data_IF_256736504082
#
_entry.id   IF_256736504082
#
_cell.length_a   1.000
_cell.length_b   1.000
_cell.length_c   1.000
_cell.angle_alpha   90.00
_cell.angle_beta   90.00
_cell.angle_gamma   90.00
#
_symmetry.space_group_name_H-M   'P 1'
#
loop_
_entity.id
_entity.type
_entity.pdbx_description
1 polymer ?
#
# COMPACT_ATOMS: atom_id res chain seq x y z
N UNK A 1 3.28 1.00 -6.10
CA UNK A 1 2.45 0.79 -4.48
C UNK A 1 1.84 1.50 -4.03
N UNK A 2 0.30 1.22 -4.03
CA UNK A 2 -0.32 2.43 -3.85
C UNK A 2 0.08 2.25 -2.13
N UNK A 3 -0.01 3.80 -1.57
CA UNK A 3 -0.20 3.62 -0.36
C UNK A 3 -1.09 3.38 0.44
N UNK A 4 -1.18 2.74 2.01
CA UNK A 4 -2.15 3.10 2.68
C UNK A 4 -2.86 4.03 3.04
N UNK A 5 -4.19 3.96 3.05
CA UNK A 5 -5.00 5.77 3.14
C UNK A 5 -5.16 5.48 4.71
N UNK A 6 -5.36 6.71 5.62
CA UNK A 6 -5.67 6.88 6.75
C UNK A 6 -7.66 6.26 6.75
N UNK A 7 -7.83 6.45 5.70
CA UNK A 7 -9.58 5.90 5.56
C UNK A 7 -9.63 4.23 6.17
N UNK A 8 -10.60 3.89 6.66
CA UNK A 8 -10.91 2.45 6.73
C UNK A 8 -12.37 2.73 6.12
N UNK A 9 -12.96 1.24 5.68
CA UNK A 9 -14.09 1.64 4.90
C UNK A 9 -15.33 1.00 5.96
N UNK A 10 -16.16 1.21 5.86
CA UNK A 10 -17.31 1.51 6.72
C UNK A 10 -17.66 -0.16 7.20
N UNK A 11 -18.71 -0.21 7.88
CA UNK A 11 -18.21 -1.65 8.89
C UNK A 11 -19.36 -2.82 7.80
N UNK A 12 -19.02 -4.00 7.32
CA UNK A 12 -19.55 -4.91 6.80
C UNK A 12 -18.95 -4.52 5.12
N UNK A 13 -18.66 -3.71 4.89
CA UNK A 13 -17.36 -3.77 3.31
C UNK A 13 -16.88 -4.73 3.07
N UNK A 14 -16.95 -5.19 2.32
CA UNK A 14 -16.18 -6.26 1.48
C UNK A 14 -15.54 -5.94 0.22
N UNK A 15 -14.29 -5.79 0.27
CA UNK A 15 -13.74 -5.11 -1.13
C UNK A 15 -12.33 -6.45 -1.40
N UNK A 16 -12.05 -5.94 -2.59
CA UNK A 16 -11.14 -6.75 -3.45
C UNK A 16 -10.14 -5.77 -4.81
N UNK A 17 -9.10 -5.86 -4.35
CA UNK A 17 -7.72 -5.23 -4.96
C UNK A 17 -7.30 -5.80 -5.86
N UNK A 18 -6.79 -5.61 -7.47
CA UNK A 18 -5.82 -6.08 -8.07
C UNK A 18 -4.75 -5.23 -8.08
N UNK A 19 -3.25 -5.51 -8.37
CA UNK A 19 -2.32 -4.51 -8.61
C UNK A 19 -1.20 -5.31 -9.29
N UNK A 20 -1.24 -5.06 -10.76
CA UNK A 20 -0.58 -5.15 -11.74
C UNK A 20 -0.95 -6.60 -12.28
N UNK A 21 -2.28 -6.79 -11.86
CA UNK A 21 -2.77 -7.81 -12.33
C UNK A 21 -2.57 -9.57 -11.29
N UNK A 22 -0.94 -9.40 -10.88
CA UNK A 22 -0.65 -10.52 -10.22
C UNK A 22 -0.72 -10.31 -8.51
N UNK A 23 -1.06 -9.08 -8.14
CA UNK A 23 -0.79 -9.25 -6.80
C UNK A 23 -2.61 -8.77 -6.34
N UNK A 24 -3.09 -9.79 -5.47
CA UNK A 24 -4.27 -9.95 -4.62
C UNK A 24 -4.37 -9.21 -4.06
N UNK A 25 -5.40 -8.37 -3.43
CA UNK A 25 -5.24 -7.89 -1.85
C UNK A 25 -7.42 -8.54 -1.70
N UNK A 26 -7.73 -9.00 -0.56
CA UNK A 26 -8.88 -8.87 -0.17
C UNK A 26 -9.50 -8.46 0.79
N UNK A 27 -10.16 -7.77 1.67
CA UNK A 27 -10.23 -7.02 3.01
C UNK A 27 -11.77 -6.99 3.15
N UNK A 28 -11.77 -6.70 4.50
CA UNK A 28 -13.55 -6.70 5.13
C UNK A 28 -13.03 -5.56 6.13
N UNK A 29 -14.03 -4.84 6.55
CA UNK A 29 -14.30 -3.77 7.54
C UNK A 29 -15.46 -4.30 8.31
N UNK A 30 -14.29 -5.17 9.90
CA UNK A 30 -15.09 -5.54 10.95
C UNK A 30 -15.40 -4.79 11.93
N UNK A 31 -15.68 -3.57 11.57
CA UNK A 31 -15.99 -1.96 12.42
C UNK A 31 -15.52 -1.29 10.93
N UNK A 32 -16.46 0.35 11.85
CA UNK A 32 -15.94 1.40 11.13
C UNK A 32 -14.37 2.03 11.06
N UNK A 33 -14.07 1.54 12.56
CA UNK A 33 -12.88 1.90 12.64
C UNK A 33 -11.73 0.80 12.46
N UNK A 34 -11.69 -0.21 12.08
CA UNK A 34 -10.79 -1.57 11.79
C UNK A 34 -11.41 -2.26 10.54
N UNK A 35 -10.12 -2.66 9.77
CA UNK A 35 -10.34 -3.72 8.77
C UNK A 35 -8.93 -4.75 8.67
N UNK A 36 -9.52 -6.34 7.90
CA UNK A 36 -8.93 -7.03 8.25
C UNK A 36 -8.47 -6.72 6.27
N UNK A 37 -7.53 -7.58 5.96
CA UNK A 37 -7.23 -7.31 4.63
C UNK A 37 -5.65 -9.06 4.14
N UNK A 38 -5.97 -9.46 3.36
CA UNK A 38 -5.21 -10.96 2.72
C UNK A 38 -4.57 -10.36 1.53
N UNK A 39 -3.28 -10.32 1.53
CA UNK A 39 -2.62 -9.85 0.46
C UNK A 39 -1.82 -10.99 -0.43
N UNK A 40 -1.92 -11.37 -1.57
CA UNK A 40 -0.72 -12.38 -1.66
C UNK A 40 -0.87 -12.60 -3.52
N UNK A 41 0.10 -13.39 -4.00
CA UNK A 41 -0.08 -13.10 -5.57
C UNK A 41 0.15 -14.85 -5.46
N UNK A 42 -0.52 -15.46 -7.17
CA UNK A 42 -0.96 -16.64 -7.38
C UNK A 42 0.75 -17.28 -7.16
N UNK A 43 0.89 -18.76 -6.96
CA UNK A 43 2.24 -19.25 -7.23
C UNK A 43 3.26 -19.16 -7.86
N UNK A 44 4.43 -18.53 -7.91
CA UNK A 44 5.13 -18.04 -8.87
C UNK A 44 6.61 -19.38 -8.85
N UNK A 45 6.48 -19.39 -10.17
CA UNK A 45 7.74 -20.71 -10.16
C UNK A 45 6.89 -21.74 -10.25
N UNK A 46 8.05 -23.31 -11.07
CA UNK A 46 7.54 -24.65 -10.58
C UNK A 46 7.36 -24.86 -9.10
N UNK A 47 8.15 -23.86 -7.96
CA UNK A 47 8.06 -24.65 -6.60
C UNK A 47 7.04 -24.27 -5.64
N UNK A 48 5.74 -23.35 -6.59
CA UNK A 48 5.05 -23.13 -5.79
C UNK A 48 4.70 -22.15 -4.85
N UNK A 49 6.44 -21.20 -4.77
CA UNK A 49 6.12 -20.38 -3.47
C UNK A 49 5.52 -18.81 -4.13
N UNK A 50 4.24 -18.52 -2.79
CA UNK A 50 4.26 -17.38 -2.80
C UNK A 50 4.00 -17.01 -1.49
N UNK A 51 4.05 -15.16 -1.87
CA UNK A 51 3.98 -14.10 -0.87
C UNK A 51 2.72 -14.23 -0.46
N UNK A 52 2.39 -14.20 0.96
CA UNK A 52 1.10 -13.87 2.15
C UNK A 52 1.29 -12.64 3.03
N UNK A 53 0.23 -11.71 2.80
CA UNK A 53 0.30 -10.83 4.36
C UNK A 53 -0.95 -10.53 4.38
N UNK A 54 -0.75 -11.28 5.82
CA UNK A 54 -2.16 -10.65 6.51
C UNK A 54 -2.24 -9.53 7.57
N UNK A 55 -3.24 -8.56 7.25
CA UNK A 55 -3.14 -7.16 7.95
C UNK A 55 -4.41 -7.07 8.38
N UNK A 56 -3.78 -6.06 9.62
CA UNK A 56 -5.05 -5.09 10.68
C UNK A 56 -4.58 -3.77 10.36
N UNK A 57 -5.40 -3.20 9.74
CA UNK A 57 -5.16 -1.97 10.02
C UNK A 57 -6.52 -1.37 10.57
N UNK A 58 -5.89 -0.17 11.82
CA UNK A 58 -6.91 0.37 13.01
C UNK A 58 -7.03 1.99 12.76
N UNK A 59 -7.94 2.42 12.65
CA UNK A 59 -8.19 3.79 13.22
C UNK A 59 -8.19 4.30 14.26
N UNK A 60 -7.11 5.32 14.87
CA UNK A 60 -6.68 5.90 16.23
C UNK A 60 -7.32 7.16 16.08
N UNK A 61 -7.42 8.01 15.29
CA UNK A 61 -8.03 9.34 14.98
C UNK A 61 -8.55 9.32 13.52
N UNK A 62 -9.47 10.29 13.91
CA UNK A 62 -11.02 10.22 13.05
C UNK A 62 -10.82 11.83 13.11
N UNK A 63 -10.96 12.71 12.42
CA UNK A 63 -11.39 14.17 12.10
C UNK A 63 -11.32 14.27 10.69
N UNK A 64 -12.40 15.30 10.87
CA UNK A 64 -12.78 16.16 9.33
C UNK A 64 -11.64 16.22 8.13
N UNK A 65 -10.43 16.37 8.86
CA UNK A 65 -8.98 17.17 7.84
C UNK A 65 -7.67 16.15 8.52
N UNK A 66 -7.97 15.33 9.48
CA UNK A 66 -7.24 14.26 9.70
C UNK A 66 -7.46 12.61 9.98
N UNK A 67 -6.84 11.91 9.71
CA UNK A 67 -7.09 10.37 9.81
C UNK A 67 -5.84 10.07 10.30
N UNK A 68 -5.85 9.49 11.16
CA UNK A 68 -4.34 8.05 11.39
C UNK A 68 -4.58 7.06 12.21
N UNK A 69 -4.18 6.24 11.02
CA UNK A 69 -4.32 4.88 11.08
C UNK A 69 -3.08 4.08 12.11
N UNK A 70 -3.12 2.73 12.62
CA UNK A 70 -1.94 1.98 12.53
C UNK A 70 -2.41 0.39 11.73
N UNK A 71 -1.28 0.02 11.66
CA UNK A 71 -0.99 -1.19 10.41
C UNK A 71 -0.22 -2.09 11.70
N UNK A 72 -0.72 -3.11 11.36
CA UNK A 72 0.08 -4.58 11.93
C UNK A 72 -0.07 -5.39 11.14
N UNK A 73 1.09 -6.22 10.62
CA UNK A 73 1.06 -7.38 10.02
C UNK A 73 1.87 -8.53 10.21
N UNK A 74 1.60 -9.67 9.42
CA UNK A 74 2.44 -11.00 9.21
C UNK A 74 2.70 -11.16 7.74
N UNK A 75 3.82 -11.02 7.16
CA UNK A 75 4.30 -11.28 6.01
C UNK A 75 5.15 -11.93 5.90
N UNK A 76 4.82 -13.23 4.74
CA UNK A 76 5.97 -14.63 4.73
C UNK A 76 5.77 -14.93 3.14
N UNK A 77 6.73 -15.75 2.85
CA UNK A 77 6.74 -16.81 2.26
C UNK A 77 6.00 -18.19 2.51
N UNK A 78 5.16 -18.55 1.75
CA UNK A 78 4.90 -19.97 1.62
C UNK A 78 5.03 -20.90 1.05
N UNK A 79 5.09 -22.12 0.87
CA UNK A 79 5.94 -23.56 -0.20
C UNK A 79 7.53 -23.17 -0.23
N UNK A 80 8.12 -22.92 0.44
CA UNK A 80 9.82 -23.17 0.10
C UNK A 80 9.96 -24.56 1.07
N UNK A 81 10.90 -25.22 0.17
CA UNK A 81 11.36 -26.58 0.64
C UNK A 81 11.83 -26.62 1.99
N UNK A 82 12.40 -25.58 2.70
CA UNK A 82 13.03 -25.32 3.85
C UNK A 82 12.01 -25.63 4.84
N UNK A 83 10.83 -24.88 4.30
CA UNK A 83 9.79 -24.62 5.34
C UNK A 83 8.92 -23.08 4.80
N UNK A 84 7.96 -22.92 5.72
CA UNK A 84 7.70 -21.00 5.32
C UNK A 84 8.17 -20.44 6.46
N UNK A 85 8.43 -19.16 6.03
CA UNK A 85 9.15 -18.07 6.38
C UNK A 85 8.44 -16.73 6.67
N UNK A 86 8.21 -16.48 8.04
CA UNK A 86 7.04 -15.53 8.34
C UNK A 86 7.93 -14.37 9.17
N UNK A 87 7.77 -12.66 9.04
CA UNK A 87 7.82 -12.20 9.26
C UNK A 87 6.68 -11.11 9.54
N UNK A 88 6.72 -9.94 10.88
CA UNK A 88 6.10 -9.26 11.11
C UNK A 88 6.34 -7.71 11.07
N UNK A 89 5.47 -7.18 10.42
CA UNK A 89 5.10 -5.93 9.80
C UNK A 89 4.40 -4.74 11.02
N UNK A 90 4.84 -3.37 11.40
CA UNK A 90 4.13 -2.39 12.01
C UNK A 90 3.96 -1.22 11.23
N UNK A 91 3.20 -0.28 11.15
CA UNK A 91 3.47 0.86 11.09
C UNK A 91 2.41 1.71 11.01
N UNK A 92 2.32 2.51 10.00
CA UNK A 92 0.77 3.97 10.60
C UNK A 92 0.91 4.72 9.16
N UNK A 93 -0.20 5.20 8.95
CA UNK A 93 -0.72 6.17 8.11
C UNK A 93 -1.14 7.09 8.58
N UNK A 94 -1.12 8.61 8.29
CA UNK A 94 -1.60 10.23 8.39
C UNK A 94 -2.26 10.52 7.33
N UNK A 95 -3.38 10.49 6.85
CA UNK A 95 -4.35 11.39 5.79
C UNK A 95 -4.29 12.56 6.23
N UNK A 96 -3.87 13.64 5.71
CA UNK A 96 -4.62 15.04 5.54
C UNK A 96 -5.79 15.51 4.50
N UNK A 97 -7.12 15.78 4.70
CA UNK A 97 -7.83 15.70 3.60
C UNK A 97 -7.88 17.38 3.53
N UNK A 98 -8.51 17.52 2.06
CA UNK A 98 -8.12 19.07 1.86
C UNK A 98 -9.22 19.39 1.69
N UNK A 99 -10.53 18.69 1.23
CA UNK A 99 -11.71 19.17 1.22
C UNK A 99 -12.62 18.16 2.20
N UNK A 100 -14.01 18.73 2.45
CA UNK A 100 -14.95 17.46 3.79
C UNK A 100 -15.09 16.33 3.24
N UNK A 101 -15.25 16.16 2.32
CA UNK A 101 -15.32 14.67 1.13
C UNK A 101 -14.23 14.08 1.73
N UNK A 102 -13.28 14.33 1.73
CA UNK A 102 -11.36 13.90 1.87
C UNK A 102 -11.71 13.29 0.43
N UNK A 103 -11.74 13.86 -0.77
CA UNK A 103 -11.87 13.52 -1.98
C UNK A 103 -9.96 14.10 -3.07
N UNK A 104 -10.03 14.85 -2.21
CA UNK A 104 -8.35 15.45 -2.31
C UNK A 104 -7.89 15.05 -0.66
N UNK A 105 -6.72 14.45 -0.88
CA UNK A 105 -5.77 14.12 0.52
C UNK A 105 -4.00 14.22 -0.14
N UNK A 106 -3.52 14.44 0.99
CA UNK A 106 -2.15 14.11 0.90
C UNK A 106 -2.31 12.64 2.31
N UNK A 107 -1.02 11.61 2.21
CA UNK A 107 -1.02 10.66 3.00
C UNK A 107 0.00 10.58 3.00
N UNK A 108 1.09 10.24 4.86
CA UNK A 108 2.32 10.16 5.04
C UNK A 108 2.12 8.58 5.65
N UNK A 109 2.62 7.57 5.31
CA UNK A 109 3.28 6.12 5.80
C UNK A 109 4.51 5.84 6.07
N UNK A 110 4.21 5.56 7.15
CA UNK A 110 5.57 4.52 7.37
C UNK A 110 5.34 3.16 7.87
N UNK A 111 6.31 2.17 7.13
CA UNK A 111 5.99 0.69 7.54
C UNK A 111 7.52 -0.29 8.18
N UNK A 112 7.42 -0.35 8.97
CA UNK A 112 8.63 -1.36 9.42
C UNK A 112 8.50 -2.80 9.59
N UNK A 113 9.07 -3.62 8.27
CA UNK A 113 9.20 -5.06 8.26
C UNK A 113 10.47 -5.60 9.29
N UNK A 114 9.94 -6.09 10.94
CA UNK A 114 10.77 -6.99 11.58
C UNK A 114 11.49 -8.35 11.14
N UNK A 115 12.95 -8.39 10.69
CA UNK A 115 13.60 -9.37 10.65
C UNK A 115 14.39 -9.72 11.59
N UNK A 116 14.33 -9.74 12.42
CA UNK A 116 15.33 -10.20 13.90
C UNK A 116 16.44 -8.86 14.23
N UNK A 117 17.60 -8.64 14.04
CA UNK A 117 18.22 -7.94 14.21
C UNK A 117 18.70 -7.01 12.91
N UNK A 118 17.88 -6.97 11.67
CA UNK A 118 17.66 -6.06 10.69
C UNK A 118 16.31 -5.89 10.34
N UNK A 119 16.07 -4.64 10.31
CA UNK A 119 14.57 -3.39 10.03
C UNK A 119 14.74 -3.20 9.00
N UNK A 120 14.06 -3.40 7.76
CA UNK A 120 13.96 -2.46 6.53
C UNK A 120 12.44 -1.48 6.85
N UNK A 121 12.41 -0.67 6.25
CA UNK A 121 11.55 0.21 6.75
C UNK A 121 11.27 1.40 5.52
N UNK A 122 9.48 0.76 5.06
CA UNK A 122 9.33 1.69 4.04
C UNK A 122 8.54 2.94 4.50
N UNK A 123 8.66 4.14 3.64
CA UNK A 123 8.10 5.38 3.76
C UNK A 123 7.73 5.95 2.82
N UNK A 124 7.02 6.60 2.66
CA UNK A 124 6.11 7.12 1.87
C UNK A 124 4.96 8.54 1.67
N UNK A 125 4.94 9.15 1.05
CA UNK A 125 3.88 10.35 0.62
C UNK A 125 3.65 10.12 -0.81
N UNK A 126 2.11 9.72 -0.71
CA UNK A 126 1.18 9.84 -1.35
C UNK A 126 -0.13 11.10 -1.19
N UNK A 127 -0.15 11.63 -3.13
CA UNK A 127 -1.50 12.58 -3.06
C UNK A 127 -2.42 12.38 -3.94
N UNK A 128 -3.30 12.09 -3.38
CA UNK A 128 -5.09 12.12 -4.37
C UNK A 128 -5.44 14.04 -4.57
N UNK A 129 -5.68 14.46 -5.84
CA UNK A 129 -6.25 15.61 -6.17
C UNK A 129 -7.16 15.07 -7.02
N UNK A 130 -8.85 15.30 -6.76
CA UNK A 130 -9.96 15.43 -7.60
C UNK A 130 -9.46 16.14 -8.80
N UNK A 131 -10.05 15.77 -9.96
CA UNK A 131 -10.03 16.59 -10.94
C UNK A 131 -11.50 17.08 -11.20
N UNK A 132 -12.14 15.97 -11.21
CA UNK A 132 -13.77 16.14 -11.60
C UNK A 132 -14.57 14.98 -11.04
N UNK A 133 -15.40 14.82 -11.00
CA UNK A 133 -16.70 13.46 -10.48
C UNK A 133 -16.05 12.23 -10.93
N UNK A 134 -14.97 12.17 -12.02
CA UNK A 134 -14.68 10.75 -12.36
C UNK A 134 -13.18 10.53 -13.18
N UNK A 135 -12.38 11.47 -12.63
CA UNK A 135 -11.00 11.43 -12.60
C UNK A 135 -10.51 12.32 -10.99
N UNK A 136 -8.97 11.44 -10.55
CA UNK A 136 -8.08 12.57 -10.05
C UNK A 136 -6.92 12.24 -10.09
N UNK A 137 -6.12 12.81 -9.87
CA UNK A 137 -4.23 12.75 -9.99
C UNK A 137 -3.71 11.85 -8.52
N UNK A 138 -3.16 11.14 -9.29
CA UNK A 138 -1.98 10.47 -7.94
C UNK A 138 -0.58 10.81 -8.15
N UNK A 139 -0.03 11.03 -7.10
CA UNK A 139 1.23 11.03 -7.18
C UNK A 139 1.60 10.72 -5.59
N UNK A 140 2.56 9.54 -5.67
CA UNK A 140 3.23 8.55 -4.72
C UNK A 140 4.66 9.06 -4.96
N UNK A 141 5.56 8.85 -3.43
CA UNK A 141 6.98 9.26 -3.77
C UNK A 141 7.08 8.18 -2.53
N UNK A 142 8.16 6.97 -2.59
CA UNK A 142 7.96 6.06 -1.89
C UNK A 142 9.64 5.71 -1.95
N UNK A 143 9.73 5.45 -0.74
CA UNK A 143 11.62 5.18 -0.32
C UNK A 143 11.26 4.02 0.75
N UNK A 144 12.63 3.30 0.54
CA UNK A 144 13.18 2.07 1.17
C UNK A 144 14.43 2.51 2.30
N UNK A 145 14.06 2.33 3.47
CA UNK A 145 15.02 2.84 4.27
C UNK A 145 15.53 1.75 5.36
N UNK A 146 17.04 0.92 5.20
CA UNK A 146 16.75 0.33 6.24
C UNK A 146 17.69 0.44 7.07
N UNK A 147 16.97 -0.32 8.31
CA UNK A 147 17.67 0.16 9.54
C UNK A 147 18.36 -0.77 10.60
N UNK A 148 19.54 -0.50 10.46
CA UNK A 148 20.37 -2.37 11.15
C UNK A 148 22.10 -1.44 10.80
N UNK A 149 22.73 -2.09 12.04
CA UNK A 149 24.15 -1.90 11.43
C UNK A 149 25.02 -2.25 10.50
N UNK A 150 24.68 -3.27 9.67
CA UNK A 150 24.50 -3.87 8.28
C UNK A 150 23.83 -3.65 7.19
N UNK A 151 22.97 -2.44 7.22
CA UNK A 151 22.81 -1.64 6.52
C UNK A 151 23.61 -0.90 5.08
N UNK A 152 23.71 -1.76 4.40
CA UNK A 152 24.10 -0.77 3.14
C UNK A 152 23.24 0.61 2.80
N UNK A 153 24.84 1.50 2.10
CA UNK A 153 23.48 2.45 1.48
C UNK A 153 22.49 2.49 0.06
N UNK A 154 20.92 1.80 0.93
CA UNK A 154 20.24 1.66 -0.09
C UNK A 154 19.76 2.73 0.18
N UNK A 155 19.27 3.83 -0.87
CA UNK A 155 18.51 4.85 -0.50
C UNK A 155 17.59 5.23 -2.09
N UNK A 156 17.29 4.24 -2.46
CA UNK A 156 15.94 4.32 -3.46
C UNK A 156 14.58 4.86 -3.25
N UNK A 157 14.65 5.82 -3.94
CA UNK A 157 13.27 6.50 -4.36
C UNK A 157 12.49 6.40 -4.91
N UNK A 158 11.39 5.82 -5.34
CA UNK A 158 10.31 5.40 -6.25
C UNK A 158 8.99 6.83 -6.49
N UNK A 159 9.08 7.03 -7.95
CA UNK A 159 8.25 8.07 -8.09
C UNK A 159 6.85 7.22 -8.65
N UNK A 160 5.90 7.21 -8.41
CA UNK A 160 4.37 6.77 -9.24
C UNK A 160 3.36 7.95 -9.46
N UNK A 161 3.79 9.01 -10.41
CA UNK A 161 2.36 9.33 -10.86
C UNK A 161 1.88 8.17 -12.03
N UNK A 162 0.09 8.99 -11.36
CA UNK A 162 -1.49 8.31 -12.56
C UNK A 162 -2.08 9.32 -12.27
N UNK A 163 -3.34 8.18 -13.16
CA UNK A 163 -4.82 8.97 -12.56
C UNK A 163 -5.40 7.42 -11.84
N UNK A 164 -6.84 8.13 -10.57
CA UNK A 164 -7.73 7.14 -10.38
C UNK A 164 -8.76 7.75 -11.47
N UNK A 165 -9.44 6.77 -11.67
CA UNK A 165 -11.38 6.78 -11.96
C UNK A 165 -11.86 5.87 -11.38
N UNK A 166 -12.36 6.86 -10.24
CA UNK A 166 -13.54 6.44 -9.59
C UNK A 166 -14.80 6.37 -9.60
N UNK A 167 -15.67 5.04 -9.49
CA UNK A 167 -16.63 5.04 -9.59
C UNK A 167 -17.98 4.15 -7.74
N UNK A 168 -18.78 4.41 -8.48
CA UNK A 168 -19.64 4.22 -6.90
C UNK A 168 -19.22 2.48 -5.87
N UNK A 169 -18.62 1.93 -7.11
CA UNK A 169 -18.44 0.32 -6.09
C UNK A 169 -17.08 0.08 -6.94
N UNK A 170 -15.97 0.72 -7.60
CA UNK A 170 -14.86 0.21 -8.25
C UNK A 170 -13.83 1.65 -8.73
N UNK A 171 -12.77 1.12 -8.78
CA UNK A 171 -11.72 2.49 -9.19
C UNK A 171 -11.02 1.56 -9.52
N UNK A 172 -10.44 2.50 -10.89
CA UNK A 172 -9.15 2.59 -11.23
C UNK A 172 -8.21 2.99 -11.94
N UNK A 173 -6.92 2.49 -11.18
CA UNK A 173 -5.92 3.43 -11.19
C UNK A 173 -4.92 3.02 -11.79
N UNK A 174 -4.13 4.16 -12.74
CA UNK A 174 -3.46 3.82 -14.27
C UNK A 174 -1.90 4.65 -13.81
N UNK A 175 -1.12 4.40 -14.31
CA UNK A 175 0.07 5.26 -13.77
C UNK A 175 0.98 4.31 -13.95
N UNK A 176 2.83 5.13 -14.04
CA UNK A 176 3.88 4.70 -13.85
C UNK A 176 4.85 4.48 -12.62
N UNK A 177 5.51 3.96 -12.57
CA UNK A 177 6.06 3.59 -11.42
C UNK A 177 7.92 3.54 -12.51
N UNK A 178 8.57 4.44 -11.89
CA UNK A 178 10.37 4.62 -11.79
C UNK A 178 11.01 5.12 -10.60
N UNK A 179 11.94 3.99 -10.03
CA UNK A 179 12.98 4.15 -9.36
C UNK A 179 13.88 5.43 -9.96
N UNK A 180 14.35 6.32 -8.97
CA UNK A 180 15.49 7.48 -9.08
C UNK A 180 16.37 7.28 -8.37
N UNK A 181 17.46 6.74 -8.63
CA UNK A 181 18.66 5.96 -8.62
C UNK A 181 19.12 7.64 -8.11
N UNK A 182 20.02 7.77 -7.08
CA UNK A 182 20.47 9.34 -6.81
C UNK A 182 21.93 8.93 -7.30
N UNK A 183 22.66 8.08 -7.62
CA UNK A 183 23.70 7.78 -7.73
C UNK A 183 25.12 7.25 -9.66
N UNK A 184 23.86 7.02 -10.53
CA UNK A 184 24.56 6.82 -11.53
C UNK A 184 24.24 5.93 -12.27
N UNK A 185 22.82 5.67 -12.59
CA UNK A 185 21.84 5.14 -14.17
C UNK A 185 20.86 5.89 -14.39
N UNK A 186 20.77 6.67 -15.97
CA UNK A 186 19.83 7.71 -16.26
C UNK A 186 18.58 6.53 -16.82
N UNK A 187 18.88 5.00 -16.47
CA UNK A 187 17.92 4.26 -17.27
C UNK A 187 17.14 3.59 -16.58
N UNK A 188 16.49 3.61 -15.01
CA UNK A 188 15.38 3.36 -14.63
C UNK A 188 14.40 3.00 -15.17
N UNK A 189 13.93 1.63 -15.52
CA UNK A 189 12.58 1.29 -16.38
C UNK A 189 11.58 2.17 -15.86
N UNK A 190 10.76 2.56 -16.93
CA UNK A 190 9.80 3.22 -16.50
C UNK A 190 8.54 1.93 -16.58
N UNK A 191 7.74 1.46 -15.10
CA UNK A 191 7.48 -0.06 -15.11
C UNK A 191 5.41 0.83 -14.98
N UNK A 192 4.86 0.29 -15.99
CA UNK A 192 3.54 0.74 -16.22
C UNK A 192 2.68 0.11 -14.57
N UNK A 193 2.05 0.81 -14.02
CA UNK A 193 0.94 -0.37 -13.17
C UNK A 193 -0.71 -0.09 -13.37
N UNK A 194 -1.11 -0.69 -13.21
CA UNK A 194 -2.51 -0.94 -13.06
C UNK A 194 -3.21 -1.15 -11.57
N UNK A 195 -4.12 -0.61 -10.88
CA UNK A 195 -4.72 -1.58 -10.26
C UNK A 195 -6.22 -1.05 -10.21
N UNK A 196 -6.71 -2.11 -9.65
CA UNK A 196 -8.23 -2.29 -9.90
C UNK A 196 -8.74 -2.41 -8.37
N UNK A 197 -9.86 -1.56 -7.95
CA UNK A 197 -10.44 -2.27 -6.38
C UNK A 197 -11.50 -1.86 -7.19
N UNK A 198 -12.76 -3.40 -6.23
CA UNK A 198 -14.05 -3.33 -5.89
C UNK A 198 -14.27 -3.50 -4.77
N UNK A 199 -15.38 -3.00 -4.24
CA UNK A 199 -16.42 -2.74 -3.39
C UNK A 199 -17.55 -3.34 -3.06
N UNK A 200 -18.16 -4.37 -1.99
CA UNK A 200 -19.18 -4.48 -1.63
C UNK A 200 -19.63 -3.91 -0.79
N UNK A 201 -20.73 -2.52 -0.79
CA UNK A 201 -20.93 -2.22 0.54
C UNK A 201 -22.00 -3.24 1.24
N UNK A 202 -22.20 -2.45 2.54
CA UNK A 202 -23.32 -3.51 3.27
C UNK A 202 -24.82 -3.03 3.01
#
# INVERSE_FOLDING_TARGET
>A
MIQPTGYTHPEGTFYMSTYDIVLLQMGYAVSDFAQVSLTGTPPLGEDGIFPLDLSLKALVYDDRHVRVAGIGAVTGLVGLEEGNFFLGRVGGVTQLCFDDACDSSANVAATALLAGPATLTFAGVGFIWRLSSWAALLLELDTLIPLGTEAGEYNGIAVLPGFRFPYRTWSLDLGFARALDVEEEPEAPVIPFIAFTYRVLP
#
